data_IF_783581836790
#
_entry.id   IF_783581836790
#
_cell.length_a   1.000
_cell.length_b   1.000
_cell.length_c   1.000
_cell.angle_alpha   90.00
_cell.angle_beta   90.00
_cell.angle_gamma   90.00
#
_symmetry.space_group_name_H-M   'P 1'
#
loop_
_entity.id
_entity.type
_entity.pdbx_description
1 polymer ?
#
# COMPACT_ATOMS: atom_id res chain seq x y z
N UNK A 1 -22.13 -23.28 5.51
CA UNK A 1 -21.41 -23.14 5.64
C UNK A 1 -21.00 -21.47 6.03
N UNK A 2 -19.10 -21.56 6.76
CA UNK A 2 -18.77 -20.22 6.76
C UNK A 2 -17.89 -19.69 5.74
N UNK A 3 -18.53 -18.76 4.93
CA UNK A 3 -17.57 -18.20 3.59
C UNK A 3 -17.21 -17.25 3.74
N UNK A 4 -16.04 -16.75 3.15
CA UNK A 4 -15.38 -15.24 3.24
C UNK A 4 -15.66 -14.86 2.03
N UNK A 5 -15.69 -12.86 2.35
CA UNK A 5 -16.28 -12.43 1.01
C UNK A 5 -15.42 -10.80 1.49
N UNK A 6 -15.23 -10.68 -0.09
CA UNK A 6 -14.50 -9.21 -0.44
C UNK A 6 -15.68 -8.13 -0.19
N UNK A 7 -16.01 -7.59 0.77
CA UNK A 7 -16.59 -6.35 1.25
C UNK A 7 -16.44 -5.46 0.13
N UNK A 8 -15.39 -4.84 -0.03
CA UNK A 8 -15.02 -3.46 -0.60
C UNK A 8 -13.31 -3.49 -0.96
N UNK A 9 -12.69 -2.86 -2.04
CA UNK A 9 -11.61 -2.63 -1.84
C UNK A 9 -11.63 -0.60 -2.02
N UNK A 10 -10.18 -0.29 -1.83
CA UNK A 10 -9.99 0.79 -2.14
C UNK A 10 -8.49 1.20 -2.27
N UNK A 11 -8.06 2.31 -2.56
CA UNK A 11 -6.52 2.26 -2.63
C UNK A 11 -6.12 3.67 -2.97
N UNK A 12 -4.64 4.10 -2.92
CA UNK A 12 -4.31 5.05 -2.89
C UNK A 12 -3.04 5.34 -3.90
N UNK A 13 -2.47 6.34 -4.84
CA UNK A 13 -1.30 6.24 -5.35
C UNK A 13 -0.83 7.58 -4.69
N UNK A 14 0.12 8.24 -4.61
CA UNK A 14 0.89 9.20 -4.42
C UNK A 14 0.77 10.24 -5.34
N UNK A 15 0.20 11.75 -5.04
CA UNK A 15 0.19 12.95 -6.41
C UNK A 15 1.38 12.95 -6.99
N UNK A 16 2.90 12.76 -6.40
CA UNK A 16 3.72 13.18 -7.16
C UNK A 16 4.14 12.49 -8.04
N UNK A 17 3.84 12.58 -9.54
CA UNK A 17 4.18 12.05 -10.92
C UNK A 17 5.67 12.47 -11.43
N UNK A 18 6.55 11.47 -11.44
CA UNK A 18 7.25 11.59 -12.28
C UNK A 18 7.38 11.25 -14.06
N UNK A 19 8.04 11.82 -14.85
CA UNK A 19 7.81 11.48 -16.10
C UNK A 19 9.16 10.77 -16.22
N UNK A 20 9.25 10.41 -17.20
CA UNK A 20 10.86 9.52 -17.87
C UNK A 20 11.82 10.32 -17.75
N UNK A 21 11.48 11.52 -18.40
CA UNK A 21 12.57 12.80 -18.84
C UNK A 21 12.81 13.44 -16.95
N UNK A 22 11.88 13.15 -16.32
CA UNK A 22 12.13 13.74 -14.79
C UNK A 22 13.16 12.42 -14.41
N UNK A 23 12.89 11.35 -14.06
CA UNK A 23 13.77 10.15 -13.65
C UNK A 23 15.01 10.02 -14.69
N UNK A 24 14.99 10.97 -16.18
CA UNK A 24 16.50 10.64 -16.78
C UNK A 24 17.29 11.34 -16.11
N UNK A 25 17.04 12.73 -15.59
CA UNK A 25 17.81 13.93 -14.88
C UNK A 25 18.34 13.38 -13.58
N UNK A 26 17.20 12.54 -12.77
CA UNK A 26 17.93 12.49 -11.41
C UNK A 26 18.62 10.73 -11.44
N UNK A 27 18.82 10.08 -12.81
CA UNK A 27 19.54 9.25 -12.85
C UNK A 27 21.11 9.68 -13.12
N UNK A 28 20.68 10.68 -14.24
CA UNK A 28 21.63 11.57 -15.14
C UNK A 28 22.04 10.28 -16.42
N UNK A 29 21.16 9.47 -16.83
CA UNK A 29 21.29 8.49 -17.90
C UNK A 29 19.68 9.03 -18.38
N UNK A 30 19.71 8.94 -19.78
CA UNK A 30 18.67 8.34 -20.99
C UNK A 30 18.65 7.09 -20.77
N UNK A 31 17.39 6.57 -19.91
CA UNK A 31 16.74 5.34 -20.19
C UNK A 31 15.39 5.66 -20.55
N UNK A 32 14.81 6.41 -20.58
CA UNK A 32 12.91 6.61 -21.02
C UNK A 32 12.39 5.72 -22.28
N UNK A 33 13.17 5.63 -23.24
CA UNK A 33 13.00 4.91 -24.13
C UNK A 33 13.12 3.52 -24.18
N UNK A 34 14.17 3.25 -23.65
CA UNK A 34 14.24 1.54 -22.93
C UNK A 34 13.14 1.82 -21.97
N UNK A 35 12.75 2.30 -21.13
CA UNK A 35 11.94 1.94 -20.71
C UNK A 35 10.59 1.96 -20.86
N UNK A 36 10.14 2.22 -22.38
CA UNK A 36 8.65 2.67 -22.97
C UNK A 36 9.18 1.08 -24.28
N UNK A 37 9.60 1.08 -24.74
CA UNK A 37 10.12 0.25 -25.77
C UNK A 37 10.01 -1.34 -24.69
N UNK A 38 10.58 -1.46 -23.83
CA UNK A 38 11.17 -3.26 -23.03
C UNK A 38 9.81 -3.18 -22.24
N UNK A 39 9.07 -1.92 -21.26
CA UNK A 39 8.20 -2.34 -19.95
C UNK A 39 7.44 -1.72 -20.28
N UNK A 40 7.19 -0.87 -20.97
CA UNK A 40 5.90 0.78 -21.12
C UNK A 40 5.77 1.53 -20.28
N UNK A 41 6.53 1.17 -19.18
CA UNK A 41 6.56 2.59 -18.40
C UNK A 41 6.71 3.81 -19.27
N UNK A 42 6.01 5.21 -18.85
CA UNK A 42 6.13 6.12 -19.48
C UNK A 42 6.35 7.62 -17.93
N UNK A 43 5.55 6.95 -16.77
CA UNK A 43 5.58 7.52 -15.86
C UNK A 43 5.07 7.01 -14.77
N UNK A 44 5.59 6.78 -13.21
CA UNK A 44 5.62 6.86 -12.67
C UNK A 44 5.24 7.31 -11.30
N UNK A 45 4.47 6.91 -10.07
CA UNK A 45 4.72 7.45 -8.98
C UNK A 45 5.50 7.95 -7.70
N UNK A 46 5.65 8.89 -6.89
CA UNK A 46 7.11 8.61 -6.18
C UNK A 46 6.06 9.48 -4.55
N UNK A 47 6.41 8.95 -3.51
CA UNK A 47 6.20 9.27 -2.43
C UNK A 47 6.34 10.74 -2.19
N UNK A 48 5.62 11.62 -1.80
CA UNK A 48 6.06 12.42 -1.30
C UNK A 48 6.97 12.76 0.04
N UNK A 49 7.99 13.19 0.35
CA UNK A 49 9.02 13.34 1.22
C UNK A 49 8.52 12.87 2.61
N UNK A 50 7.29 13.53 3.13
CA UNK A 50 6.63 13.42 4.21
C UNK A 50 5.90 12.27 3.93
N UNK A 51 5.62 11.05 3.50
CA UNK A 51 5.06 10.03 3.12
C UNK A 51 5.65 8.65 3.41
N UNK A 52 5.25 7.64 4.55
CA UNK A 52 5.42 6.34 4.38
C UNK A 52 4.83 5.72 4.21
N UNK A 53 5.02 3.73 3.64
CA UNK A 53 3.98 3.13 3.40
C UNK A 53 2.71 3.04 4.35
N UNK A 54 2.70 3.58 5.84
CA UNK A 54 1.56 3.39 6.49
C UNK A 54 0.36 4.39 5.69
N UNK A 55 0.95 5.52 5.59
CA UNK A 55 0.10 6.49 4.97
C UNK A 55 -0.83 6.37 3.47
N UNK A 56 0.26 5.94 2.75
CA UNK A 56 -0.81 5.45 1.42
C UNK A 56 -1.47 4.17 1.96
N UNK A 57 -1.34 3.36 2.92
CA UNK A 57 -2.56 2.14 3.48
C UNK A 57 -3.34 2.46 3.91
N UNK A 58 -3.37 3.35 5.14
CA UNK A 58 -4.34 4.52 6.05
C UNK A 58 -5.50 4.99 4.93
N UNK A 59 -4.95 5.74 3.61
CA UNK A 59 -5.72 6.25 2.75
C UNK A 59 -6.44 5.43 2.05
N UNK A 60 -5.94 4.08 1.32
CA UNK A 60 -6.51 3.17 0.93
C UNK A 60 -7.60 2.49 2.01
N UNK A 61 -6.91 2.22 3.07
CA UNK A 61 -8.09 1.41 3.74
C UNK A 61 -9.31 2.41 3.97
N UNK A 62 -9.12 3.88 4.45
CA UNK A 62 -10.30 4.58 4.52
C UNK A 62 -11.14 4.74 3.28
N UNK A 63 -10.62 4.56 2.14
CA UNK A 63 -11.85 4.41 1.22
C UNK A 63 -12.36 2.80 1.35
N UNK A 64 -11.68 1.81 1.43
CA UNK A 64 -12.18 0.80 1.58
C UNK A 64 -13.41 0.34 2.35
N UNK A 65 -12.96 0.80 4.02
CA UNK A 65 -13.87 1.12 4.89
C UNK A 65 -15.38 2.06 4.63
N UNK A 66 -15.05 3.13 4.22
CA UNK A 66 -16.18 3.86 3.52
C UNK A 66 -17.43 3.28 2.51
N UNK A 67 -16.64 2.31 1.49
CA UNK A 67 -17.44 1.80 0.35
C UNK A 67 -17.96 0.34 1.46
N UNK A 68 -17.42 0.34 2.17
CA UNK A 68 -17.73 -1.58 3.00
C UNK A 68 -18.85 -0.56 3.77
N UNK A 69 -19.17 0.27 4.73
CA UNK A 69 -20.21 1.32 5.42
C UNK A 69 -19.90 0.37 6.74
N UNK A 70 -18.47 0.46 6.75
CA UNK A 70 -17.88 0.08 8.11
C UNK A 70 -16.73 0.85 8.83
N UNK A 71 -16.86 1.39 10.21
CA UNK A 71 -16.05 2.18 11.34
C UNK A 71 -14.51 1.25 11.36
N UNK A 72 -13.24 1.99 11.50
CA UNK A 72 -12.38 1.63 12.08
C UNK A 72 -12.14 0.74 13.31
N UNK A 73 -13.34 0.30 14.16
CA UNK A 73 -13.75 -0.47 15.18
C UNK A 73 -14.03 -1.51 14.95
N UNK A 74 -14.94 -1.52 13.98
CA UNK A 74 -15.42 -3.12 13.16
C UNK A 74 -14.21 -3.92 12.92
N UNK A 75 -12.95 -3.70 12.27
CA UNK A 75 -11.85 -4.33 11.94
C UNK A 75 -11.46 -5.51 12.86
N UNK A 76 -11.66 -6.51 13.18
CA UNK A 76 -10.61 -7.50 13.83
C UNK A 76 -9.39 -7.73 13.93
N UNK A 77 -8.88 -7.52 12.02
CA UNK A 77 -7.26 -7.71 12.55
C UNK A 77 -6.74 -6.79 10.93
N UNK A 78 -5.98 -6.31 11.17
CA UNK A 78 -4.96 -5.88 9.87
C UNK A 78 -4.00 -6.33 9.77
N UNK A 79 -3.74 -6.96 8.21
CA UNK A 79 -2.42 -7.15 7.72
C UNK A 79 -1.95 -6.69 7.05
N UNK A 80 -0.91 -6.05 6.70
CA UNK A 80 0.03 -5.05 5.65
C UNK A 80 0.97 -5.81 5.31
N UNK A 81 0.38 -6.26 4.00
CA UNK A 81 1.46 -7.31 2.90
C UNK A 81 2.60 -6.09 2.10
N UNK A 82 3.56 -5.81 2.80
CA UNK A 82 5.25 -4.94 2.52
C UNK A 82 6.85 -5.33 2.15
N UNK A 83 7.27 -5.29 1.14
CA UNK A 83 8.79 -4.91 1.32
C UNK A 83 9.70 -4.16 1.92
N UNK A 84 8.54 -2.34 1.94
CA UNK A 84 9.16 -1.68 2.15
C UNK A 84 8.43 -0.37 3.90
N UNK A 85 8.46 -1.37 4.75
CA UNK A 85 7.81 -1.04 5.88
C UNK A 85 8.17 0.00 6.71
N UNK A 86 7.48 0.81 7.22
CA UNK A 86 7.99 1.94 7.98
C UNK A 86 9.32 1.81 8.74
N UNK A 87 9.01 0.34 9.50
CA UNK A 87 10.02 0.34 10.35
C UNK A 87 10.47 -0.65 10.56
N UNK A 88 11.80 -1.65 10.82
CA UNK A 88 12.42 -2.66 10.93
C UNK A 88 11.27 -3.43 12.08
N UNK A 89 11.20 -2.84 13.04
CA UNK A 89 9.89 -3.13 14.43
C UNK A 89 10.41 -1.94 15.06
N UNK A 90 8.58 -1.50 15.46
CA UNK A 90 7.52 -1.93 15.36
C UNK A 90 6.91 -2.17 13.98
N UNK A 91 6.06 -3.48 13.48
CA UNK A 91 5.43 -3.71 12.09
C UNK A 91 4.66 -2.33 11.85
N UNK A 92 4.29 -2.18 10.63
CA UNK A 92 3.51 -1.43 9.66
C UNK A 92 2.23 -1.46 9.63
N UNK A 93 1.70 -2.47 10.57
CA UNK A 93 0.36 -2.47 10.58
C UNK A 93 0.30 -2.32 11.83
N UNK A 94 0.91 -2.18 12.88
CA UNK A 94 0.51 -1.13 14.42
C UNK A 94 0.04 0.30 14.21
N UNK A 95 1.20 0.20 13.59
CA UNK A 95 1.26 2.45 12.97
C UNK A 95 0.20 2.31 12.00
N UNK A 96 -0.57 1.52 11.21
CA UNK A 96 -2.04 1.76 10.05
C UNK A 96 -2.78 1.51 11.85
N UNK A 97 -3.18 0.53 11.81
CA UNK A 97 -4.01 0.68 13.63
C UNK A 97 -3.67 1.89 14.41
N UNK A 98 -2.70 2.45 15.08
CA UNK A 98 -3.13 3.50 15.35
C UNK A 98 -2.84 4.68 14.92
N UNK A 99 -3.14 4.97 13.47
CA UNK A 99 -3.23 6.16 12.01
C UNK A 99 -4.95 6.28 12.14
N UNK A 100 -5.37 4.31 12.12
CA UNK A 100 -6.90 4.31 12.02
C UNK A 100 -7.95 4.32 13.00
N UNK A 101 -7.12 4.56 14.06
CA UNK A 101 -7.54 4.44 15.49
C UNK A 101 -8.49 2.73 15.70
N UNK A 102 -7.79 1.90 14.83
CA UNK A 102 -8.82 0.59 14.95
C UNK A 102 -8.23 -0.22 16.03
N UNK A 103 -8.74 0.17 17.32
CA UNK A 103 -8.19 -0.27 18.63
C UNK A 103 -8.05 -1.76 19.17
N UNK A 104 -9.36 -2.02 18.16
CA UNK A 104 -9.50 -4.17 18.88
C UNK A 104 -8.84 -4.91 17.64
N UNK A 105 -8.31 -4.58 16.50
CA UNK A 105 -7.43 -5.01 15.58
C UNK A 105 -6.48 -5.82 16.04
N UNK A 106 -6.32 -7.21 15.92
CA UNK A 106 -4.71 -7.74 15.87
C UNK A 106 -3.72 -7.41 14.78
N UNK A 107 -2.86 -7.14 14.66
CA UNK A 107 -2.27 -6.69 13.71
C UNK A 107 -0.71 -7.47 13.24
N UNK A 108 -0.57 -7.80 11.97
CA UNK A 108 1.45 -7.99 11.65
C UNK A 108 1.29 -7.88 9.71
N UNK A 109 2.65 -7.66 9.61
CA UNK A 109 2.79 -7.61 8.91
C UNK A 109 3.50 -8.86 7.92
N UNK A 110 3.24 -9.23 6.46
CA UNK A 110 3.60 -10.92 6.18
C UNK A 110 5.15 -9.69 4.61
N UNK A 111 5.97 -10.06 4.49
CA UNK A 111 7.02 -9.94 3.57
C UNK A 111 6.94 -11.37 2.75
N UNK A 112 6.28 -11.09 1.28
CA UNK A 112 6.46 -11.99 0.37
C UNK A 112 6.54 -11.46 -0.96
N UNK A 113 7.32 -10.13 -1.00
CA UNK A 113 7.34 -9.42 -2.54
C UNK A 113 5.52 -9.07 -3.24
N UNK A 114 5.88 -9.40 -4.21
CA UNK A 114 4.53 -9.02 -5.44
C UNK A 114 3.70 -10.15 -5.04
N UNK A 115 3.86 -10.83 -4.16
CA UNK A 115 3.03 -11.85 -4.10
C UNK A 115 2.19 -11.86 -2.84
N UNK A 116 2.27 -10.73 -2.36
CA UNK A 116 1.90 -10.34 -0.92
C UNK A 116 0.55 -10.07 -1.10
N UNK A 117 -0.33 -9.64 -1.88
CA UNK A 117 -1.73 -9.42 -1.74
C UNK A 117 -2.43 -10.74 -1.95
N UNK A 118 -1.78 -11.57 -3.00
CA UNK A 118 -2.62 -13.25 -2.54
C UNK A 118 -2.48 -13.67 -1.10
N UNK A 119 -1.16 -13.61 -0.77
CA UNK A 119 -0.94 -15.09 0.44
C UNK A 119 -1.67 -13.37 1.89
N UNK A 120 -1.47 -12.79 1.54
CA UNK A 120 -2.17 -11.92 2.60
C UNK A 120 -3.82 -12.35 2.26
N UNK A 121 -4.67 -12.29 1.41
CA UNK A 121 -5.71 -12.79 1.38
C UNK A 121 -6.04 -14.55 1.09
N UNK A 122 -5.27 -15.07 1.30
CA UNK A 122 -5.46 -16.64 1.91
C UNK A 122 -5.12 -16.36 3.43
N UNK A 123 -4.21 -16.15 3.91
CA UNK A 123 -4.77 -15.61 5.70
C UNK A 123 -5.35 -15.04 6.35
N UNK A 124 -6.49 -14.14 5.15
CA UNK A 124 -7.51 -13.53 5.93
C UNK A 124 -8.55 -14.09 5.88
#
# INVERSE_FOLDING_TARGET
MRHAQILSSGGYVPERLMTNADFDRLLGESVGDWLVENVGIRERHFMAEDQTTSDLAVAAAQVALERAGLEPADLDRIIIATDTPDYLSPATAAVVQAKLGARRAGVFDVNSACAGWVIALDIA
#
